data_IF_298934133836
#
_entry.id   IF_298934133836
#
_cell.length_a   1.000
_cell.length_b   1.000
_cell.length_c   1.000
_cell.angle_alpha   90.00
_cell.angle_beta   90.00
_cell.angle_gamma   90.00
#
_symmetry.space_group_name_H-M   'P 1'
#
loop_
_entity.id
_entity.type
_entity.pdbx_description
1 polymer ?
#
# COMPACT_ATOMS: atom_id res chain seq x y z
N UNK A 1 7.66 -7.42 16.11
CA UNK A 1 8.88 -7.50 15.62
C UNK A 1 9.51 -8.92 14.94
N UNK A 2 10.66 -8.92 14.17
CA UNK A 2 10.42 -9.61 13.53
C UNK A 2 11.44 -10.81 14.19
N UNK A 3 10.55 -11.88 14.52
CA UNK A 3 11.49 -13.19 15.46
C UNK A 3 12.46 -13.88 14.63
N UNK A 4 13.30 -13.96 15.47
CA UNK A 4 14.88 -14.67 15.02
C UNK A 4 15.62 -14.41 13.66
N UNK A 5 15.28 -12.55 13.21
CA UNK A 5 15.79 -11.83 12.41
C UNK A 5 17.48 -11.12 12.87
N UNK A 6 18.28 -10.94 12.73
CA UNK A 6 19.17 -9.49 12.99
C UNK A 6 18.93 -8.23 13.00
N UNK A 7 19.57 -7.32 14.06
CA UNK A 7 18.59 -6.26 14.16
C UNK A 7 18.44 -5.75 13.40
N UNK A 8 19.44 -5.36 11.71
CA UNK A 8 19.57 -5.03 10.77
C UNK A 8 18.43 -5.39 10.30
N UNK A 9 18.06 -6.76 10.14
CA UNK A 9 16.72 -7.20 9.15
C UNK A 9 15.47 -6.38 9.97
N UNK A 10 15.64 -6.69 11.35
CA UNK A 10 14.21 -6.08 12.29
C UNK A 10 14.61 -5.02 12.33
N UNK A 11 15.15 -3.67 11.92
CA UNK A 11 15.13 -2.30 11.57
C UNK A 11 14.64 -1.99 10.31
N UNK A 12 14.88 -2.88 9.13
CA UNK A 12 14.40 -2.76 7.85
C UNK A 12 12.72 -3.32 7.29
N UNK A 13 12.63 -4.42 8.30
CA UNK A 13 11.15 -5.06 8.59
C UNK A 13 10.53 -3.97 8.79
N UNK A 14 10.59 -3.56 10.12
CA UNK A 14 9.92 -2.51 10.77
C UNK A 14 9.73 -1.33 9.54
N UNK A 15 10.94 -0.85 9.04
CA UNK A 15 10.54 0.51 7.69
C UNK A 15 9.61 0.09 6.73
N UNK A 16 9.83 -1.36 5.99
CA UNK A 16 8.86 -1.97 4.91
C UNK A 16 7.30 -1.93 5.89
N UNK A 17 7.23 -2.01 6.95
CA UNK A 17 6.03 -2.06 7.28
C UNK A 17 4.92 -0.93 7.93
N UNK A 18 5.92 0.09 7.86
CA UNK A 18 5.92 1.41 7.92
C UNK A 18 5.34 1.59 6.47
N UNK A 19 6.25 1.56 5.55
CA UNK A 19 5.71 2.31 4.69
C UNK A 19 4.62 1.56 3.74
N UNK A 20 4.19 -0.10 4.11
CA UNK A 20 3.53 -0.66 3.64
C UNK A 20 2.22 0.14 4.36
N UNK A 21 1.85 0.44 5.07
CA UNK A 21 0.43 0.95 5.84
C UNK A 21 -0.06 2.39 6.34
N UNK A 22 1.38 2.86 5.57
CA UNK A 22 1.25 4.48 5.45
C UNK A 22 -0.48 4.75 4.47
N UNK A 23 -0.26 5.81 4.40
CA UNK A 23 -1.77 6.32 3.82
C UNK A 23 -1.01 6.34 2.46
N UNK A 24 -1.86 5.79 1.01
CA UNK A 24 -1.50 5.94 -0.45
C UNK A 24 -1.76 7.33 -0.65
N UNK A 25 -0.17 7.84 -0.88
CA UNK A 25 0.50 8.64 -1.10
C UNK A 25 1.78 8.47 -2.41
N UNK A 26 0.91 8.58 -3.36
CA UNK A 26 1.73 8.79 -5.01
C UNK A 26 3.03 7.88 -5.07
N UNK A 27 2.57 6.51 -4.44
CA UNK A 27 3.46 5.47 -4.80
C UNK A 27 3.68 4.90 -6.37
N UNK A 28 5.12 4.30 -6.57
CA UNK A 28 5.24 4.30 -8.00
C UNK A 28 4.38 3.01 -8.30
N UNK A 29 3.97 2.08 -7.47
CA UNK A 29 3.26 1.10 -7.48
C UNK A 29 2.63 1.07 -6.60
N UNK A 30 1.05 0.58 -6.50
CA UNK A 30 -0.59 0.02 -5.61
C UNK A 30 -0.49 -1.63 -5.58
N UNK A 31 -0.37 -1.92 -4.39
CA UNK A 31 -1.26 -3.36 -3.91
C UNK A 31 -2.97 -3.33 -3.81
N UNK A 32 -3.21 -4.16 -4.98
CA UNK A 32 -4.73 -3.77 -4.72
C UNK A 32 -5.25 -5.58 -4.71
N UNK A 33 -5.60 -5.43 -3.52
CA UNK A 33 -6.26 -7.31 -3.84
C UNK A 33 -7.70 -7.63 -4.89
N UNK A 34 -7.93 -9.12 -4.74
CA UNK A 34 -9.06 -9.14 -4.92
C UNK A 34 -10.36 -10.00 -4.21
N UNK A 35 -11.23 -9.95 -4.49
CA UNK A 35 -12.16 -10.85 -4.09
C UNK A 35 -12.95 -11.30 -5.39
N UNK A 36 -12.97 -12.58 -5.32
CA UNK A 36 -13.95 -13.36 -6.46
C UNK A 36 -13.12 -12.90 -8.18
N UNK A 37 -12.08 -12.49 -8.39
CA UNK A 37 -11.47 -11.95 -9.48
C UNK A 37 -11.48 -10.48 -9.79
N UNK A 38 -12.07 -10.03 -9.11
CA UNK A 38 -12.61 -8.66 -9.12
C UNK A 38 -11.32 -7.26 -7.84
N UNK A 39 -10.94 -6.28 -8.80
CA UNK A 39 -10.07 -5.47 -8.00
C UNK A 39 -11.28 -5.19 -6.61
N UNK A 40 -10.04 -4.96 -5.16
CA UNK A 40 -10.95 -4.49 -4.09
C UNK A 40 -10.41 -3.03 -3.72
N UNK A 41 -10.70 -2.16 -4.15
CA UNK A 41 -9.89 -0.62 -3.72
C UNK A 41 -9.71 -0.49 -2.40
N UNK A 42 -11.31 -0.88 -1.87
CA UNK A 42 -10.71 -0.52 -0.47
C UNK A 42 -9.72 -1.43 0.53
N UNK A 43 -9.00 -2.24 -0.34
CA UNK A 43 -7.79 -3.09 0.42
C UNK A 43 -7.08 -3.06 -0.57
N UNK A 44 -6.50 -1.89 -0.25
CA UNK A 44 -5.12 -1.41 -1.41
C UNK A 44 -3.83 -0.89 -0.54
N UNK A 45 -2.96 -1.10 -0.77
CA UNK A 45 -1.43 -0.74 0.10
C UNK A 45 -0.75 0.09 -1.11
N UNK A 46 0.35 0.98 -0.55
CA UNK A 46 1.49 1.32 -1.57
C UNK A 46 2.84 0.56 -1.29
N UNK A 47 3.16 0.37 -2.39
CA UNK A 47 4.19 -0.87 -2.41
C UNK A 47 5.28 -0.02 -1.97
N UNK A 48 5.94 -0.68 -0.79
CA UNK A 48 7.29 0.06 -0.27
C UNK A 48 8.51 -0.02 -0.93
N UNK A 49 8.89 1.21 -1.22
CA UNK A 49 10.37 2.11 -1.61
C UNK A 49 11.40 1.12 -2.16
N UNK A 50 11.54 0.15 -1.11
CA UNK A 50 12.50 -0.99 -1.76
C UNK A 50 12.38 -1.68 -2.51
N UNK A 51 11.07 -2.07 -3.00
CA UNK A 51 10.67 -2.73 -3.58
C UNK A 51 10.23 -2.21 -5.12
N UNK A 52 10.04 -1.03 -5.18
CA UNK A 52 9.64 0.11 -6.40
C UNK A 52 11.00 -0.07 -7.31
N UNK A 53 11.66 0.16 -6.99
CA UNK A 53 13.04 0.15 -7.53
C UNK A 53 13.46 -0.33 -8.84
N UNK A 54 12.73 -1.70 -8.89
CA UNK A 54 12.65 -2.64 -10.09
C UNK A 54 11.20 -3.23 -10.63
N UNK A 55 10.52 -3.40 -11.69
CA UNK A 55 9.53 -4.16 -11.84
C UNK A 55 9.48 -5.71 -11.67
N UNK A 56 10.77 -6.03 -11.85
CA UNK A 56 11.37 -7.56 -11.04
C UNK A 56 10.66 -7.52 -9.71
N UNK A 57 11.10 -6.56 -8.62
CA UNK A 57 11.41 -6.77 -7.31
C UNK A 57 9.58 -6.57 -6.81
N UNK A 58 8.84 -5.41 -7.46
CA UNK A 58 7.35 -5.31 -7.58
C UNK A 58 6.76 -6.52 -7.35
N UNK A 59 7.23 -7.00 -8.82
CA UNK A 59 6.68 -8.45 -9.17
C UNK A 59 6.87 -9.57 -8.73
N UNK A 60 8.01 -9.57 -7.54
CA UNK A 60 8.38 -10.64 -6.82
C UNK A 60 7.66 -10.22 -5.59
N UNK A 61 7.55 -9.37 -4.89
CA UNK A 61 6.54 -8.68 -3.70
C UNK A 61 5.34 -9.29 -3.89
N UNK A 62 5.00 -8.84 -5.21
CA UNK A 62 3.01 -9.36 -5.41
C UNK A 62 3.28 -11.15 -5.57
N UNK A 63 4.03 -11.58 -5.77
CA UNK A 63 3.58 -12.65 -5.93
C UNK A 63 3.73 -13.96 -4.84
N UNK A 64 4.66 -13.04 -3.49
CA UNK A 64 4.45 -13.77 -2.13
C UNK A 64 2.97 -13.13 -1.76
N UNK A 65 2.94 -12.04 -1.85
CA UNK A 65 1.69 -11.59 -1.64
C UNK A 65 0.08 -12.04 -1.79
N UNK A 66 0.38 -12.81 -3.10
CA UNK A 66 -0.46 -13.69 -3.78
C UNK A 66 -1.46 -14.85 -3.13
N UNK A 67 -0.31 -15.38 -1.99
CA UNK A 67 -0.54 -16.24 -1.29
C UNK A 67 -1.46 -16.28 -0.04
N UNK A 68 -1.12 -14.98 0.37
CA UNK A 68 -1.87 -14.76 1.63
C UNK A 68 -2.99 -13.45 1.85
N UNK A 69 -2.99 -13.06 0.49
CA UNK A 69 -3.82 -11.73 0.35
C UNK A 69 -5.34 -12.28 -0.84
N UNK A 70 -5.21 -13.75 -0.41
CA UNK A 70 -6.35 -13.90 -1.74
C UNK A 70 -6.54 -13.33 -3.32
N UNK A 71 -4.89 -13.74 -3.72
CA UNK A 71 -4.82 -13.02 -4.96
C UNK A 71 -4.89 -11.35 -5.16
N UNK A 72 -3.87 -10.33 -5.70
CA UNK A 72 -3.42 -9.04 -5.64
C UNK A 72 -3.00 -9.29 -6.86
N UNK A 73 -3.04 -7.74 -7.10
CA UNK A 73 -2.86 -6.88 -8.45
C UNK A 73 -1.60 -6.16 -7.99
N UNK A 74 -0.44 -5.66 -8.88
CA UNK A 74 0.43 -4.65 -8.58
C UNK A 74 0.33 -3.96 -9.59
N UNK A 75 -0.12 -2.46 -9.70
CA UNK A 75 -0.34 -1.62 -10.83
C UNK A 75 1.06 -0.49 -10.35
N UNK A 76 1.03 -0.34 -12.05
CA UNK A 76 2.44 1.26 -11.76
C UNK A 76 1.62 2.19 -11.94
N UNK A 77 1.90 2.99 -11.32
CA UNK A 77 1.38 4.76 -11.69
C UNK A 77 1.57 5.59 -12.55
N UNK A 78 2.50 5.41 -12.87
CA UNK A 78 3.02 6.04 -13.61
C UNK A 78 2.57 6.44 -15.20
N UNK A 79 1.55 5.69 -15.27
CA UNK A 79 0.65 5.70 -16.83
C UNK A 79 -0.67 6.73 -16.48
N UNK A 80 -1.36 6.93 -17.27
CA UNK A 80 -2.74 7.26 -17.17
C UNK A 80 -3.73 6.33 -16.56
N UNK A 81 -3.96 5.48 -17.18
CA UNK A 81 -4.19 3.91 -16.41
C UNK A 81 -4.00 3.55 -14.70
N UNK A 82 -2.99 3.79 -14.61
CA UNK A 82 -2.61 3.89 -13.54
C UNK A 82 -2.84 4.82 -12.24
N UNK A 83 -2.48 6.05 -12.54
CA UNK A 83 -2.91 7.16 -12.26
C UNK A 83 -4.54 7.79 -11.76
N UNK A 84 -5.24 7.23 -12.63
CA UNK A 84 -6.39 6.49 -12.62
C UNK A 84 -7.09 5.53 -11.24
N UNK A 85 -6.37 4.53 -11.19
CA UNK A 85 -6.07 2.97 -10.41
C UNK A 85 -5.67 3.82 -9.04
N UNK A 86 -4.72 5.03 -9.17
CA UNK A 86 -3.95 5.34 -7.78
C UNK A 86 -5.08 6.10 -6.90
N UNK A 87 -5.74 7.16 -7.94
CA UNK A 87 -6.72 8.11 -7.48
C UNK A 87 -7.91 7.05 -6.73
N UNK A 88 -8.71 6.02 -6.91
CA UNK A 88 -9.73 5.03 -7.00
C UNK A 88 -9.19 4.25 -5.42
N UNK A 89 -8.08 4.06 -5.36
CA UNK A 89 -7.06 3.86 -4.03
C UNK A 89 -7.29 4.85 -3.07
N UNK A 90 -6.84 6.14 -3.33
CA UNK A 90 -6.88 7.01 -2.35
C UNK A 90 -7.75 7.24 -1.74
N UNK A 91 -8.70 7.24 -3.13
CA UNK A 91 -10.45 7.60 -2.32
C UNK A 91 -11.14 6.43 -1.24
N UNK A 92 -10.95 4.95 -1.76
CA UNK A 92 -11.91 3.97 -1.34
C UNK A 92 -10.95 2.84 0.08
N UNK A 93 -9.57 3.00 -0.26
CA UNK A 93 -8.50 2.73 0.80
C UNK A 93 -8.89 3.17 2.19
N UNK A 94 -8.76 1.38 3.10
CA UNK A 94 -8.82 2.01 4.61
C UNK A 94 -7.65 2.58 4.94
N UNK A 95 -6.73 2.79 3.98
CA UNK A 95 -5.11 3.89 5.17
C UNK A 95 -6.11 4.56 4.85
N UNK A 96 -6.49 5.23 3.76
CA UNK A 96 -6.69 6.47 3.77
C UNK A 96 -7.83 7.15 4.66
N UNK A 97 -8.73 6.34 5.10
CA UNK A 97 -9.83 6.69 5.92
C UNK A 97 -9.83 7.65 7.19
N UNK A 98 -8.79 7.38 7.79
CA UNK A 98 -8.50 8.16 9.01
C UNK A 98 -7.87 9.71 8.83
N UNK A 99 -7.45 9.59 7.99
CA UNK A 99 -6.74 11.08 7.44
C UNK A 99 -7.85 11.74 6.83
N UNK A 100 -8.80 11.49 5.91
CA UNK A 100 -9.88 12.26 5.95
C UNK A 100 -10.93 11.99 7.22
N UNK A 101 -11.19 12.01 8.45
CA UNK A 101 -11.62 13.19 9.41
C UNK A 101 -11.22 14.41 9.14
N UNK A 102 -12.07 15.23 8.76
CA UNK A 102 -11.95 16.87 8.42
C UNK A 102 -11.60 17.21 10.03
N UNK A 103 -10.18 18.10 9.52
CA UNK A 103 -9.62 18.82 10.57
C UNK A 103 -10.94 19.98 11.33
N UNK A 104 -11.87 19.80 10.57
CA UNK A 104 -12.97 20.97 11.30
C UNK A 104 -13.56 20.74 12.24
N UNK A 105 -13.26 19.30 12.81
CA UNK A 105 -14.02 19.31 14.04
C UNK A 105 -12.74 19.47 15.73
N UNK A 106 -11.62 19.89 15.05
CA UNK A 106 -10.31 20.69 16.00
C UNK A 106 -10.34 21.83 16.54
N UNK A 107 -11.37 22.71 15.96
CA UNK A 107 -11.25 24.03 16.66
C UNK A 107 -12.88 24.28 17.06
N UNK A 108 -12.79 23.62 18.42
CA UNK A 108 -13.47 23.85 19.23
C UNK A 108 -12.68 24.33 20.70
N UNK A 109 -11.18 25.04 20.53
CA UNK A 109 -11.65 26.22 21.40
C UNK A 109 -12.57 26.32 22.83
N UNK A 110 -11.53 26.34 23.89
CA UNK A 110 -11.65 26.76 25.28
C UNK A 110 -11.59 25.03 26.29
#
# INVERSE_FOLDING_TARGET
MLIGGSRREQVLFAGVMKELLAPINNPRYVIIGKEWGVRTYGVSFPCPSIFARRQQDAEILRRQLDRCLTHCTMVYTRTEEGRRTLLRCQTCSFLNRDEQLPHILTTTSE
#
